data_IF_657675433974
#
_entry.id   IF_657675433974
#
_cell.length_a   1.000
_cell.length_b   1.000
_cell.length_c   1.000
_cell.angle_alpha   90.00
_cell.angle_beta   90.00
_cell.angle_gamma   90.00
#
_symmetry.space_group_name_H-M   'P 1'
#
loop_
_entity.id
_entity.type
_entity.pdbx_description
1 polymer ?
#
# COMPACT_ATOMS: atom_id res chain seq x y z
N UNK A 1 51.99 4.64 -78.53
CA UNK A 1 51.34 5.89 -79.84
C UNK A 1 50.64 7.15 -78.59
N UNK A 2 51.17 8.25 -78.86
CA UNK A 2 50.93 9.49 -77.67
C UNK A 2 49.32 9.86 -78.07
N UNK A 3 48.61 10.85 -77.20
CA UNK A 3 47.81 12.20 -77.18
C UNK A 3 47.97 12.20 -76.03
N UNK A 4 48.56 13.67 -75.54
CA UNK A 4 48.86 14.76 -74.66
C UNK A 4 47.25 15.21 -74.81
N UNK A 5 46.59 15.37 -73.49
CA UNK A 5 46.22 17.01 -73.24
C UNK A 5 45.94 16.58 -72.02
N UNK A 6 46.27 17.64 -70.88
CA UNK A 6 46.62 19.48 -71.25
C UNK A 6 46.52 20.07 -70.06
N UNK A 7 47.78 20.56 -69.91
CA UNK A 7 47.95 21.42 -68.40
C UNK A 7 47.12 22.61 -68.14
N UNK A 8 46.71 22.56 -67.05
CA UNK A 8 46.50 24.34 -66.33
C UNK A 8 46.90 23.97 -65.05
N UNK A 9 48.08 24.23 -64.37
CA UNK A 9 48.87 24.50 -63.45
C UNK A 9 48.36 25.97 -62.85
N UNK A 10 47.76 25.73 -61.52
CA UNK A 10 47.19 27.22 -60.98
C UNK A 10 48.10 27.38 -59.64
N UNK A 11 48.90 27.81 -59.48
CA UNK A 11 49.73 28.25 -58.08
C UNK A 11 49.11 28.56 -56.95
N UNK A 12 49.12 27.91 -55.97
CA UNK A 12 48.80 28.34 -54.30
C UNK A 12 50.20 27.71 -53.67
N UNK A 13 51.08 29.20 -53.04
CA UNK A 13 51.34 29.66 -52.03
C UNK A 13 52.01 28.26 -51.31
N UNK A 14 53.35 28.40 -50.81
CA UNK A 14 54.40 27.94 -49.74
C UNK A 14 54.15 28.86 -48.44
N UNK A 15 52.59 29.44 -48.06
CA UNK A 15 52.17 30.17 -47.13
C UNK A 15 51.67 29.27 -45.83
N UNK A 16 51.02 27.93 -46.62
CA UNK A 16 50.16 26.75 -45.91
C UNK A 16 50.75 25.62 -45.03
N UNK A 17 52.36 25.23 -45.65
CA UNK A 17 52.88 24.66 -44.99
C UNK A 17 53.33 24.70 -43.53
N UNK A 18 53.86 26.43 -43.03
CA UNK A 18 54.20 26.80 -42.08
C UNK A 18 53.08 27.00 -41.08
N UNK A 19 51.64 26.84 -41.23
CA UNK A 19 50.39 27.45 -40.47
C UNK A 19 49.83 25.56 -40.15
N UNK A 20 50.50 24.60 -40.59
CA UNK A 20 50.19 23.20 -39.94
C UNK A 20 50.90 22.44 -38.51
N UNK A 21 52.03 23.65 -38.34
CA UNK A 21 52.62 22.98 -37.29
C UNK A 21 52.67 23.55 -35.89
N UNK A 22 51.79 24.72 -35.87
CA UNK A 22 51.46 25.54 -34.66
C UNK A 22 50.52 25.30 -34.38
N UNK A 23 49.15 24.50 -35.16
CA UNK A 23 47.52 24.21 -35.09
C UNK A 23 47.97 22.67 -33.77
N UNK A 24 48.84 22.07 -33.92
CA UNK A 24 48.73 20.76 -33.35
C UNK A 24 49.28 20.92 -32.41
N UNK A 25 50.13 21.48 -31.80
CA UNK A 25 51.28 22.56 -30.68
C UNK A 25 50.00 23.08 -29.84
N UNK A 26 49.43 23.92 -30.20
CA UNK A 26 48.44 24.56 -29.50
C UNK A 26 46.68 23.64 -29.14
N UNK A 27 46.79 22.93 -29.81
CA UNK A 27 45.65 21.69 -29.42
C UNK A 27 45.90 20.80 -28.41
N UNK A 28 47.37 20.27 -28.49
CA UNK A 28 47.71 19.11 -27.24
C UNK A 28 47.92 19.89 -26.12
N UNK A 29 48.11 21.05 -26.22
CA UNK A 29 48.56 22.35 -25.23
C UNK A 29 47.03 22.34 -24.72
N UNK A 30 46.20 22.48 -25.33
CA UNK A 30 44.69 22.58 -24.43
C UNK A 30 44.56 21.32 -24.08
N UNK A 31 44.36 20.27 -24.41
CA UNK A 31 43.82 19.22 -24.39
C UNK A 31 44.50 18.47 -23.16
N UNK A 32 46.05 18.96 -23.15
CA UNK A 32 46.31 18.44 -21.55
C UNK A 32 45.96 19.48 -20.13
N UNK A 33 45.76 20.89 -20.94
CA UNK A 33 44.99 21.82 -19.62
C UNK A 33 43.65 21.36 -19.37
N UNK A 34 42.82 20.66 -20.26
CA UNK A 34 41.53 20.35 -20.31
C UNK A 34 41.36 19.23 -19.20
N UNK A 35 42.47 17.97 -19.19
CA UNK A 35 42.49 16.81 -18.41
C UNK A 35 43.29 16.86 -17.73
N UNK A 36 43.80 18.13 -17.23
CA UNK A 36 44.69 18.65 -15.71
C UNK A 36 42.78 19.15 -14.67
N UNK A 37 42.15 20.54 -15.55
CA UNK A 37 41.35 20.89 -15.24
C UNK A 37 40.36 19.89 -14.76
N UNK A 38 39.99 18.91 -15.65
CA UNK A 38 39.15 17.59 -15.17
C UNK A 38 39.43 16.53 -14.27
N UNK A 39 40.81 16.32 -13.94
CA UNK A 39 41.31 15.49 -12.82
C UNK A 39 41.52 16.05 -11.36
N UNK A 40 41.46 17.86 -11.74
CA UNK A 40 41.66 18.95 -10.51
C UNK A 40 40.07 18.92 -9.84
N UNK A 41 38.94 18.99 -10.92
CA UNK A 41 37.23 19.29 -10.80
C UNK A 41 36.87 17.74 -10.02
N UNK A 42 37.63 16.47 -10.47
CA UNK A 42 37.24 15.27 -10.03
C UNK A 42 37.51 15.25 -8.64
N UNK A 43 38.95 15.55 -8.25
CA UNK A 43 39.35 15.08 -6.93
C UNK A 43 38.75 16.40 -5.74
N UNK A 44 38.49 17.59 -6.01
CA UNK A 44 37.49 18.68 -5.71
C UNK A 44 36.47 17.92 -5.29
N UNK A 45 36.02 17.01 -6.63
CA UNK A 45 34.38 16.88 -6.28
C UNK A 45 34.10 15.75 -5.07
N UNK A 46 35.28 14.55 -5.15
CA UNK A 46 35.93 13.78 -4.38
C UNK A 46 35.59 13.83 -2.93
N UNK A 47 36.58 15.44 -2.52
CA UNK A 47 37.06 15.78 -1.40
C UNK A 47 35.38 16.37 -1.07
N UNK A 48 34.28 17.01 -1.70
CA UNK A 48 33.00 17.31 -0.76
C UNK A 48 32.55 16.75 -0.71
N UNK A 49 32.27 15.48 -1.32
CA UNK A 49 31.50 14.47 -1.29
C UNK A 49 32.40 13.57 -0.21
N UNK A 50 33.44 13.24 0.52
CA UNK A 50 33.97 12.60 1.56
C UNK A 50 33.67 13.28 2.93
N UNK A 51 33.67 14.78 2.57
CA UNK A 51 33.22 15.81 3.74
C UNK A 51 32.03 15.79 4.38
N UNK A 52 30.67 15.72 3.39
CA UNK A 52 29.39 15.59 4.34
C UNK A 52 28.70 14.10 4.12
N UNK A 53 29.59 13.05 4.46
CA UNK A 53 28.94 11.77 4.83
C UNK A 53 28.61 12.20 6.07
N UNK A 54 28.29 13.42 6.52
CA UNK A 54 27.40 13.33 7.84
C UNK A 54 26.23 11.95 8.21
N UNK A 55 27.32 11.09 8.54
CA UNK A 55 26.02 9.62 9.38
C UNK A 55 24.79 10.35 9.84
N UNK A 56 23.79 10.79 9.15
CA UNK A 56 22.68 11.03 10.04
C UNK A 56 22.44 9.65 11.02
N UNK A 57 22.79 9.77 12.21
CA UNK A 57 22.33 9.16 13.08
C UNK A 57 20.78 9.17 13.02
N UNK A 58 20.03 8.24 12.16
CA UNK A 58 18.59 8.30 12.33
C UNK A 58 18.69 8.01 13.66
N UNK A 59 17.23 8.86 14.13
CA UNK A 59 17.29 8.75 15.84
C UNK A 59 16.54 7.81 16.80
N UNK A 60 17.16 7.28 18.21
CA UNK A 60 16.39 6.64 17.93
C UNK A 60 14.61 6.47 18.23
N UNK A 61 14.14 5.68 17.30
CA UNK A 61 12.73 6.07 17.33
C UNK A 61 12.21 5.03 18.56
N UNK A 62 11.11 5.39 19.60
CA UNK A 62 10.25 4.43 20.40
C UNK A 62 8.89 4.00 19.30
N UNK A 63 8.88 4.16 18.72
CA UNK A 63 7.50 3.63 17.71
C UNK A 63 7.47 1.85 17.58
N UNK A 64 6.15 1.68 18.50
CA UNK A 64 6.29 0.06 18.72
C UNK A 64 6.17 -0.58 17.26
N UNK A 65 6.59 -2.01 16.82
CA UNK A 65 6.61 -2.97 16.10
C UNK A 65 4.96 -3.67 16.07
N UNK A 66 4.77 -3.88 14.92
CA UNK A 66 3.60 -4.54 14.90
C UNK A 66 3.47 -5.87 13.77
N UNK A 67 2.96 -6.79 14.47
CA UNK A 67 2.80 -8.05 12.98
C UNK A 67 1.28 -8.11 13.26
N UNK A 68 0.70 -8.45 11.71
CA UNK A 68 -0.55 -8.41 11.73
C UNK A 68 -1.47 -9.79 11.07
N UNK A 69 -0.41 -10.60 11.00
CA UNK A 69 -0.87 -12.04 10.45
C UNK A 69 0.29 -13.24 11.22
N UNK A 70 0.14 -14.08 10.70
CA UNK A 70 0.67 -15.32 11.19
C UNK A 70 0.58 -16.30 9.89
N UNK A 71 1.80 -16.95 9.52
CA UNK A 71 1.94 -17.90 8.31
C UNK A 71 1.51 -19.59 8.89
N UNK A 72 1.52 -19.93 8.18
CA UNK A 72 1.13 -20.99 8.28
C UNK A 72 1.79 -22.25 8.07
N UNK A 73 1.93 -23.20 9.45
CA UNK A 73 2.98 -24.14 9.24
C UNK A 73 3.53 -24.95 8.25
N UNK A 74 2.10 -25.39 7.41
CA UNK A 74 2.41 -26.13 6.39
C UNK A 74 2.36 -25.33 5.10
N UNK A 75 3.10 -25.07 4.23
CA UNK A 75 3.00 -24.25 2.87
C UNK A 75 1.93 -25.17 1.95
N UNK A 76 1.74 -26.07 2.07
CA UNK A 76 1.25 -27.23 1.07
C UNK A 76 0.36 -27.98 1.53
N UNK A 77 -1.02 -27.63 1.70
CA UNK A 77 -1.79 -28.68 2.35
C UNK A 77 -3.42 -28.49 1.50
N UNK A 78 -4.02 -29.27 1.09
CA UNK A 78 -5.18 -29.07 0.04
C UNK A 78 -6.21 -28.42 1.07
N UNK A 79 -6.57 -29.31 1.93
CA UNK A 79 -8.02 -29.05 2.61
C UNK A 79 -8.01 -27.67 3.30
N UNK A 80 -6.57 -26.77 3.74
CA UNK A 80 -6.39 -25.57 4.14
C UNK A 80 -6.60 -24.28 2.78
N UNK A 81 -5.74 -24.64 1.46
CA UNK A 81 -6.13 -24.06 0.43
C UNK A 81 -7.48 -23.57 -0.22
N UNK A 82 -7.85 -25.23 -0.14
CA UNK A 82 -9.37 -24.98 -0.75
C UNK A 82 -10.48 -24.07 0.39
N UNK A 83 -10.56 -24.00 2.10
CA UNK A 83 -11.03 -23.87 2.61
C UNK A 83 -10.80 -22.20 2.38
N UNK A 84 -9.27 -21.56 2.27
CA UNK A 84 -8.61 -20.33 2.23
C UNK A 84 -9.27 -20.08 1.23
N UNK A 85 -9.40 -20.43 -0.06
CA UNK A 85 -9.77 -19.78 -1.23
C UNK A 85 -11.48 -20.04 -1.44
N UNK A 86 -11.90 -20.43 -0.76
CA UNK A 86 -13.53 -20.91 -0.71
C UNK A 86 -13.84 -19.15 -0.06
N UNK A 87 -13.44 -18.65 1.31
CA UNK A 87 -13.27 -17.96 2.25
C UNK A 87 -12.99 -16.51 1.18
N UNK A 88 -12.20 -16.79 0.16
CA UNK A 88 -11.47 -15.44 -0.26
C UNK A 88 -12.42 -15.13 -1.64
N UNK A 89 -13.22 -16.45 -2.03
CA UNK A 89 -14.52 -16.07 -2.80
C UNK A 89 -15.56 -15.35 -2.95
N UNK A 90 -15.97 -16.01 -1.49
CA UNK A 90 -16.99 -15.62 -1.10
C UNK A 90 -17.10 -14.48 -0.33
N UNK A 91 -16.47 -13.99 0.56
CA UNK A 91 -16.01 -12.44 1.14
C UNK A 91 -15.37 -11.29 0.36
N UNK A 92 -14.81 -11.90 -1.25
CA UNK A 92 -14.25 -10.98 -2.18
C UNK A 92 -12.70 -10.49 -1.85
N UNK A 93 -12.07 -10.88 -0.99
CA UNK A 93 -10.82 -10.69 -0.62
C UNK A 93 -9.69 -10.94 -1.63
N UNK A 94 -8.46 -10.28 -1.64
CA UNK A 94 -7.24 -9.50 -2.43
C UNK A 94 -6.73 -11.13 -2.73
N UNK A 95 -5.86 -11.80 -1.61
CA UNK A 95 -5.19 -11.90 -0.84
C UNK A 95 -5.18 -13.15 0.55
N UNK A 96 -4.70 -14.36 0.46
CA UNK A 96 -4.67 -15.08 1.38
C UNK A 96 -4.51 -14.51 2.77
N UNK A 97 -2.93 -13.49 2.29
CA UNK A 97 -2.73 -12.58 4.05
C UNK A 97 -4.30 -11.96 4.55
N UNK A 98 -5.15 -11.11 3.56
CA UNK A 98 -6.26 -10.40 4.59
C UNK A 98 -7.04 -12.12 5.26
N UNK A 99 -6.83 -13.51 5.04
CA UNK A 99 -7.66 -14.42 5.89
C UNK A 99 -6.58 -14.54 6.86
N UNK A 100 -5.52 -14.72 6.61
CA UNK A 100 -4.14 -14.80 8.00
C UNK A 100 -4.43 -13.98 8.92
N UNK A 101 -4.61 -12.43 8.27
CA UNK A 101 -4.90 -11.33 9.45
C UNK A 101 -6.01 -11.49 10.60
N UNK A 102 -7.20 -12.15 9.48
CA UNK A 102 -8.40 -12.11 10.53
C UNK A 102 -8.54 -13.87 11.51
N UNK A 103 -7.54 -14.97 10.83
CA UNK A 103 -6.93 -15.62 12.09
C UNK A 103 -5.91 -15.14 13.01
N UNK A 104 -5.40 -14.27 12.73
CA UNK A 104 -4.83 -13.95 13.82
C UNK A 104 -5.27 -13.13 15.36
N UNK A 105 -6.11 -12.53 15.07
CA UNK A 105 -7.43 -11.41 15.33
C UNK A 105 -8.47 -12.50 15.90
N UNK A 106 -8.72 -13.54 15.79
CA UNK A 106 -9.54 -14.57 16.31
C UNK A 106 -8.64 -14.98 17.32
N UNK A 107 -7.08 -15.55 16.97
CA UNK A 107 -6.50 -16.58 17.32
C UNK A 107 -5.98 -15.55 19.13
N UNK A 108 -6.15 -14.08 19.00
CA UNK A 108 -5.51 -13.00 20.01
C UNK A 108 -7.07 -13.26 21.11
N UNK A 109 -8.31 -13.36 20.70
CA UNK A 109 -9.28 -13.39 21.02
C UNK A 109 -9.71 -14.72 22.03
N UNK A 110 -9.28 -15.60 21.29
CA UNK A 110 -9.23 -17.19 22.00
C UNK A 110 -7.95 -17.28 22.55
N UNK A 111 -7.03 -16.75 22.76
CA UNK A 111 -6.05 -16.90 23.38
C UNK A 111 -6.20 -16.31 25.31
N UNK A 112 -6.80 -15.11 24.70
CA UNK A 112 -7.14 -14.10 25.76
C UNK A 112 -8.52 -14.94 26.96
N UNK A 113 -9.82 -15.27 25.70
CA UNK A 113 -10.60 -16.67 26.52
C UNK A 113 -10.01 -17.52 27.32
N UNK A 114 -9.31 -17.85 26.95
CA UNK A 114 -8.48 -19.30 27.78
C UNK A 114 -7.72 -18.77 28.63
N UNK A 115 -7.02 -18.04 28.92
CA UNK A 115 -6.52 -17.48 29.98
C UNK A 115 -7.44 -16.81 31.31
N UNK A 116 -8.33 -16.17 30.98
CA UNK A 116 -9.68 -15.98 31.72
C UNK A 116 -10.65 -17.53 32.40
N UNK A 117 -10.20 -18.23 31.78
CA UNK A 117 -11.31 -19.62 31.57
C UNK A 117 -10.06 -20.44 33.09
N UNK A 118 -9.09 -20.59 32.92
CA UNK A 118 -8.55 -20.69 34.06
C UNK A 118 -8.33 -20.41 35.24
N UNK A 119 -8.73 -19.16 35.23
CA UNK A 119 -9.07 -18.42 36.99
C UNK A 119 -10.14 -18.86 37.34
N UNK A 120 -10.14 -18.64 38.51
CA UNK A 120 -11.16 -18.78 39.15
C UNK A 120 -12.54 -18.21 38.91
N UNK A 121 -13.56 -18.27 39.13
CA UNK A 121 -14.96 -17.47 38.80
C UNK A 121 -15.01 -15.97 39.02
N UNK A 122 -14.77 -16.10 40.61
CA UNK A 122 -14.43 -14.96 41.61
C UNK A 122 -13.12 -13.68 41.66
N UNK A 123 -12.36 -14.39 40.92
CA UNK A 123 -11.02 -13.99 40.33
C UNK A 123 -11.37 -12.23 39.65
N UNK A 124 -11.03 -10.97 40.60
CA UNK A 124 -11.04 -9.84 40.44
C UNK A 124 -10.30 -9.40 38.68
N UNK A 125 -9.50 -10.46 38.03
CA UNK A 125 -8.79 -10.07 36.47
C UNK A 125 -10.15 -10.78 35.93
N UNK A 126 -10.35 -11.70 36.04
CA UNK A 126 -11.39 -12.88 35.45
C UNK A 126 -12.60 -11.66 35.24
N UNK A 127 -13.16 -11.13 36.36
CA UNK A 127 -14.19 -10.82 36.14
C UNK A 127 -14.12 -9.22 35.46
N UNK A 128 -13.15 -8.50 35.39
CA UNK A 128 -12.79 -6.88 35.10
C UNK A 128 -12.21 -7.41 33.66
N UNK A 129 -11.43 -8.16 33.26
CA UNK A 129 -10.74 -8.19 31.80
C UNK A 129 -11.96 -9.46 31.02
N UNK A 130 -13.21 -9.82 31.58
CA UNK A 130 -13.91 -11.10 31.10
C UNK A 130 -15.11 -9.96 30.28
N UNK A 131 -15.63 -9.33 31.24
CA UNK A 131 -16.38 -8.65 31.01
C UNK A 131 -16.23 -7.50 30.10
N UNK A 132 -14.46 -6.66 30.26
CA UNK A 132 -14.56 -6.20 28.78
C UNK A 132 -14.06 -6.63 27.51
N UNK A 133 -14.01 -7.93 27.81
CA UNK A 133 -13.63 -8.99 26.29
C UNK A 133 -15.26 -9.06 25.34
N UNK A 134 -16.37 -9.53 26.50
CA UNK A 134 -17.81 -9.15 26.14
C UNK A 134 -18.07 -8.33 25.67
N UNK A 135 -18.07 -7.29 26.46
CA UNK A 135 -18.09 -5.50 25.79
C UNK A 135 -17.57 -5.41 24.45
N UNK A 136 -16.34 -5.94 24.60
CA UNK A 136 -16.03 -6.01 23.20
C UNK A 136 -16.38 -6.25 21.22
N UNK A 137 -16.74 -7.17 21.74
CA UNK A 137 -17.92 -8.30 21.33
C UNK A 137 -19.15 -7.47 21.03
N UNK A 138 -19.83 -7.34 21.68
CA UNK A 138 -20.70 -6.90 21.42
C UNK A 138 -20.70 -5.64 20.46
N UNK A 139 -19.66 -5.01 20.65
CA UNK A 139 -19.71 -3.51 20.24
C UNK A 139 -19.18 -3.73 18.58
N UNK A 140 -19.09 -4.84 17.97
CA UNK A 140 -18.40 -5.38 16.82
C UNK A 140 -19.33 -6.36 16.74
N UNK A 141 -20.53 -6.84 16.65
CA UNK A 141 -21.85 -7.74 17.10
C UNK A 141 -20.94 -9.26 16.14
N UNK A 142 -20.39 -9.46 16.96
CA UNK A 142 -19.46 -11.32 16.49
C UNK A 142 -20.29 -12.20 17.72
N UNK A 143 -21.10 -11.33 19.06
CA UNK A 143 -21.55 -12.25 20.06
C UNK A 143 -23.16 -11.90 20.02
N UNK A 144 -24.21 -13.10 20.16
CA UNK A 144 -25.59 -12.80 20.16
C UNK A 144 -25.64 -12.06 21.40
N UNK A 145 -27.29 -11.49 21.77
CA UNK A 145 -27.22 -11.09 23.24
C UNK A 145 -27.27 -11.86 24.07
N UNK A 146 -27.83 -13.06 23.80
CA UNK A 146 -27.67 -14.10 24.80
C UNK A 146 -26.94 -15.19 24.64
N UNK A 147 -25.81 -14.86 24.04
CA UNK A 147 -24.17 -15.34 24.23
C UNK A 147 -23.03 -14.86 25.15
N UNK A 148 -23.70 -14.57 26.53
CA UNK A 148 -22.88 -13.50 27.55
C UNK A 148 -21.60 -14.03 28.15
N UNK A 149 -21.79 -15.52 27.78
CA UNK A 149 -20.34 -16.36 28.36
C UNK A 149 -19.18 -16.25 27.93
N UNK A 150 -18.13 -16.49 28.43
CA UNK A 150 -16.48 -16.24 27.86
C UNK A 150 -16.70 -17.76 27.25
N UNK A 151 -17.24 -18.91 27.51
CA UNK A 151 -17.12 -19.47 26.71
C UNK A 151 -16.93 -19.74 25.16
N UNK A 152 -18.12 -18.99 24.43
CA UNK A 152 -18.77 -18.94 23.20
C UNK A 152 -18.09 -18.09 22.56
N UNK A 153 -16.76 -16.91 23.00
CA UNK A 153 -15.41 -16.51 22.80
C UNK A 153 -14.96 -17.72 21.86
N UNK A 154 -14.75 -18.73 22.35
CA UNK A 154 -13.93 -19.99 21.98
C UNK A 154 -15.06 -20.70 20.51
N UNK A 155 -16.48 -20.61 20.69
CA UNK A 155 -17.08 -20.84 19.27
C UNK A 155 -16.91 -20.03 17.92
N UNK A 156 -16.12 -18.62 18.03
CA UNK A 156 -16.25 -17.96 16.99
C UNK A 156 -15.45 -18.09 16.02
N UNK A 157 -15.95 -18.25 14.67
CA UNK A 157 -16.23 -18.87 13.42
C UNK A 157 -15.03 -17.45 12.52
N UNK A 158 -14.28 -18.02 11.76
CA UNK A 158 -13.45 -16.80 10.77
C UNK A 158 -14.55 -16.27 10.27
N UNK A 159 -15.81 -16.61 9.68
CA UNK A 159 -17.06 -16.39 8.71
C UNK A 159 -17.63 -15.24 9.25
N UNK A 160 -17.81 -15.37 10.85
CA UNK A 160 -18.74 -14.11 11.62
C UNK A 160 -17.50 -13.21 11.96
N UNK A 161 -16.36 -13.29 11.86
CA UNK A 161 -15.66 -12.00 11.73
C UNK A 161 -15.10 -11.68 9.99
N UNK A 162 -15.36 -12.11 9.35
CA UNK A 162 -15.47 -11.76 7.91
C UNK A 162 -16.44 -10.90 7.58
N UNK A 163 -17.67 -10.99 8.33
CA UNK A 163 -19.09 -10.91 7.78
C UNK A 163 -19.22 -9.64 8.31
N UNK A 164 -18.45 -8.98 9.55
CA UNK A 164 -18.63 -7.60 10.18
C UNK A 164 -17.65 -6.59 9.41
N UNK A 165 -17.28 -6.96 8.19
CA UNK A 165 -15.92 -6.21 7.18
C UNK A 165 -16.99 -5.08 6.54
N UNK A 166 -16.37 -4.10 6.77
CA UNK A 166 -17.16 -2.76 5.96
C UNK A 166 -17.68 -3.70 4.72
N UNK A 167 -16.98 -4.07 3.69
CA UNK A 167 -16.77 -4.47 2.51
C UNK A 167 -18.19 -5.59 2.20
N UNK A 168 -18.38 -6.85 3.12
CA UNK A 168 -19.33 -7.41 3.89
C UNK A 168 -20.87 -6.76 3.94
N UNK A 169 -20.75 -5.54 4.95
CA UNK A 169 -22.25 -4.86 5.12
C UNK A 169 -22.67 -4.25 3.93
N UNK A 170 -21.39 -3.07 3.63
CA UNK A 170 -22.04 -2.60 2.06
C UNK A 170 -22.66 -2.96 1.27
N UNK A 171 -22.28 -4.71 0.88
CA UNK A 171 -22.95 -5.80 0.28
C UNK A 171 -24.34 -5.86 0.58
N UNK A 172 -24.36 -6.28 1.61
CA UNK A 172 -25.51 -7.13 2.22
C UNK A 172 -26.72 -5.53 2.55
N UNK A 173 -26.21 -4.34 3.02
CA UNK A 173 -27.07 -3.43 2.60
C UNK A 173 -27.67 -3.18 1.19
N UNK A 174 -27.46 -3.79 0.87
CA UNK A 174 -27.77 -3.45 -1.21
C UNK A 174 -27.37 -2.32 -1.42
N UNK A 175 -26.26 -1.34 -0.89
CA UNK A 175 -26.02 -0.71 -1.53
C UNK A 175 -24.75 -0.81 -2.39
N UNK A 176 -24.36 -2.39 -2.91
CA UNK A 176 -23.29 -2.61 -3.83
C UNK A 176 -24.41 -3.83 -4.86
N UNK A 177 -23.74 -3.84 -5.87
CA UNK A 177 -24.57 -5.17 -6.82
C UNK A 177 -23.26 -6.59 -6.38
N UNK A 178 -22.66 -5.97 -6.32
CA UNK A 178 -21.40 -7.31 -5.95
C UNK A 178 -20.61 -6.90 -4.72
N UNK A 179 -19.87 -8.26 -3.85
CA UNK A 179 -18.90 -8.00 -3.14
C UNK A 179 -17.66 -7.47 -3.81
N UNK A 180 -17.21 -7.50 -4.97
CA UNK A 180 -15.85 -6.62 -5.83
C UNK A 180 -16.23 -5.20 -6.04
N UNK A 181 -17.23 -5.22 -6.32
CA UNK A 181 -18.30 -3.58 -6.60
C UNK A 181 -18.14 -3.08 -5.16
N UNK A 182 -18.65 -3.36 -4.08
CA UNK A 182 -18.40 -2.72 -2.85
C UNK A 182 -17.05 -2.62 -2.23
N UNK A 183 -15.94 -3.16 -2.72
CA UNK A 183 -14.53 -3.06 -2.21
C UNK A 183 -13.81 -2.26 -2.96
N UNK A 184 -14.36 -1.84 -4.61
CA UNK A 184 -14.45 -0.58 -5.18
C UNK A 184 -14.99 1.16 -4.87
N UNK A 185 -16.41 0.79 -4.61
CA UNK A 185 -16.86 1.72 -3.72
C UNK A 185 -15.86 2.42 -2.54
N UNK A 186 -15.95 1.61 -1.63
CA UNK A 186 -15.00 2.21 -0.50
C UNK A 186 -14.06 2.80 -0.44
N UNK A 187 -13.18 1.81 -1.55
CA UNK A 187 -11.69 2.59 -2.48
C UNK A 187 -11.72 3.91 -2.90
N UNK A 188 -12.87 4.11 -3.49
CA UNK A 188 -13.41 5.17 -4.41
C UNK A 188 -13.67 6.15 -3.49
N UNK A 189 -13.82 6.53 -2.07
CA UNK A 189 -14.32 6.88 -1.04
C UNK A 189 -16.25 7.55 -1.23
N UNK A 190 -16.95 6.23 -1.90
CA UNK A 190 -17.91 6.60 -2.15
C UNK A 190 -18.94 6.66 -1.21
N UNK A 191 -18.51 5.61 0.21
CA UNK A 191 -18.97 5.26 2.03
C UNK A 191 -18.45 6.18 2.93
N UNK A 192 -19.74 6.82 3.50
CA UNK A 192 -19.23 7.15 5.05
C UNK A 192 -19.97 6.51 6.01
N UNK A 193 -19.45 5.90 6.94
CA UNK A 193 -19.63 5.36 8.45
C UNK A 193 -19.62 6.51 9.25
N UNK A 194 -21.15 6.91 10.31
CA UNK A 194 -21.15 7.96 10.85
C UNK A 194 -21.13 8.72 10.76
N UNK A 195 -19.92 9.83 10.70
CA UNK A 195 -19.16 10.99 10.72
C UNK A 195 -17.97 11.07 9.86
N UNK A 196 -17.59 9.83 9.65
CA UNK A 196 -16.13 9.69 8.74
C UNK A 196 -16.33 9.17 7.53
N UNK A 197 -15.77 9.76 6.82
CA UNK A 197 -15.71 8.93 5.24
C UNK A 197 -14.41 7.54 5.04
N UNK A 198 -14.87 6.55 5.04
CA UNK A 198 -14.27 5.17 5.40
C UNK A 198 -13.62 5.00 3.67
N UNK A 199 -12.21 4.91 3.66
CA UNK A 199 -11.63 3.93 2.19
C UNK A 199 -10.97 3.22 2.47
N UNK A 200 -10.89 2.08 3.50
CA UNK A 200 -10.62 1.21 3.90
C UNK A 200 -11.97 -0.05 3.79
N UNK A 201 -11.29 -0.88 2.89
CA UNK A 201 -12.63 -1.69 3.25
C UNK A 201 -12.32 -2.88 4.11
N UNK A 202 -11.19 -3.69 4.88
CA UNK A 202 -10.57 -3.74 6.15
C UNK A 202 -11.22 -3.02 7.37
N UNK A 203 -11.80 -2.27 7.39
CA UNK A 203 -12.57 -1.95 8.49
C UNK A 203 -13.73 -2.93 8.96
N UNK A 204 -13.60 -2.79 10.52
CA UNK A 204 -15.05 -3.99 11.06
C UNK A 204 -15.88 -2.91 11.87
N UNK A 205 -17.20 -3.24 11.37
CA UNK A 205 -18.29 -2.03 11.12
C UNK A 205 -18.51 -2.59 12.95
N UNK A 206 -19.00 -1.29 13.83
CA UNK A 206 -19.59 -1.68 14.98
C UNK A 206 -21.01 -1.83 14.82
N UNK A 207 -21.64 -2.05 15.61
CA UNK A 207 -23.24 -2.19 15.95
C UNK A 207 -24.23 -1.12 15.53
N UNK A 208 -23.43 -0.29 16.23
CA UNK A 208 -23.69 1.25 16.67
C UNK A 208 -23.99 2.26 14.86
N UNK A 209 -22.54 2.05 14.78
CA UNK A 209 -22.48 2.78 13.51
C UNK A 209 -23.03 2.29 11.97
N UNK A 210 -23.10 1.00 11.49
CA UNK A 210 -24.16 -0.11 11.22
C UNK A 210 -25.04 0.99 11.01
N UNK A 211 -26.12 1.84 11.29
CA UNK A 211 -27.38 2.51 10.90
C UNK A 211 -27.28 3.58 10.27
N UNK A 212 -25.94 4.18 9.98
CA UNK A 212 -25.36 4.89 9.39
C UNK A 212 -24.41 4.60 7.94
N UNK A 213 -24.38 3.63 7.64
CA UNK A 213 -23.84 3.62 6.53
C UNK A 213 -24.86 3.87 5.19
N UNK A 214 -23.95 4.82 4.64
CA UNK A 214 -24.41 5.59 3.51
C UNK A 214 -23.54 5.92 1.98
N UNK A 215 -24.12 6.25 1.68
CA UNK A 215 -23.34 7.48 0.17
C UNK A 215 -22.39 8.52 0.93
N UNK A 216 -21.32 8.96 0.50
CA UNK A 216 -20.54 10.03 1.03
C UNK A 216 -21.67 11.35 -0.01
N UNK A 217 -21.93 12.34 0.68
CA UNK A 217 -22.40 13.65 0.56
C UNK A 217 -21.33 14.35 -1.00
N UNK A 218 -20.51 14.27 -0.72
CA UNK A 218 -19.10 14.60 -1.26
C UNK A 218 -19.52 13.94 -3.01
N UNK A 219 -19.88 12.60 -2.65
CA UNK A 219 -19.80 11.29 -4.21
C UNK A 219 -21.26 11.81 -4.56
N UNK A 220 -21.09 11.84 -6.18
CA UNK A 220 -22.30 11.84 -6.85
C UNK A 220 -23.56 10.82 -6.58
N UNK A 221 -23.07 9.63 -6.17
CA UNK A 221 -24.08 8.75 -5.11
C UNK A 221 -25.08 9.37 -3.99
N UNK A 222 -24.41 10.63 -3.31
CA UNK A 222 -24.77 11.04 -2.60
C UNK A 222 -24.91 12.18 -2.45
N UNK A 223 -26.03 13.17 -3.56
CA UNK A 223 -26.13 14.43 -4.49
C UNK A 223 -24.79 15.19 -4.29
N UNK A 224 -23.96 14.15 -4.47
CA UNK A 224 -22.54 15.34 -5.29
C UNK A 224 -22.33 16.21 -6.66
N UNK A 225 -21.43 16.77 -6.64
CA UNK A 225 -21.39 17.15 -8.29
C UNK A 225 -20.97 15.59 -9.04
N UNK A 226 -21.91 15.62 -10.30
CA UNK A 226 -20.74 14.42 -11.61
C UNK A 226 -19.35 14.26 -11.27
N UNK A 227 -18.94 13.25 -11.65
CA UNK A 227 -17.17 13.10 -11.47
C UNK A 227 -16.73 13.54 -12.96
N UNK A 228 -15.29 13.87 -13.03
CA UNK A 228 -14.61 14.15 -14.04
C UNK A 228 -15.11 13.50 -15.06
N UNK A 229 -14.97 12.05 -15.23
CA UNK A 229 -15.41 11.57 -16.80
C UNK A 229 -16.95 11.84 -17.21
N UNK A 230 -17.84 11.53 -16.40
CA UNK A 230 -19.08 12.23 -16.98
C UNK A 230 -19.12 13.55 -17.46
N UNK A 231 -18.54 14.36 -16.05
CA UNK A 231 -18.09 15.80 -16.91
C UNK A 231 -17.91 16.36 -18.32
N UNK A 232 -16.66 15.69 -18.48
CA UNK A 232 -15.87 15.92 -19.96
C UNK A 232 -16.84 14.98 -21.08
N UNK A 233 -17.31 14.04 -20.46
CA UNK A 233 -18.28 13.71 -21.74
C UNK A 233 -19.08 14.35 -22.10
N UNK A 234 -19.93 14.87 -21.28
CA UNK A 234 -20.97 15.67 -21.68
C UNK A 234 -20.48 17.14 -22.10
N UNK A 235 -19.27 17.50 -21.69
CA UNK A 235 -18.82 18.56 -22.61
C UNK A 235 -18.83 18.23 -23.72
N UNK A 236 -18.35 17.41 -24.61
CA UNK A 236 -18.36 16.65 -25.97
C UNK A 236 -20.00 16.94 -26.27
N UNK A 237 -20.15 18.29 -26.62
CA UNK A 237 -21.22 18.14 -27.38
C UNK A 237 -21.00 18.06 -29.37
N UNK A 238 -21.70 17.06 -29.75
CA UNK A 238 -21.18 17.45 -31.59
C UNK A 238 -20.72 18.84 -32.09
#
# INVERSE_FOLDING_TARGET
MIKYKGRKLVGINLKEKFWACGEESTKIIQREKYSIQIKVLSKVKQKIYKTKSIQIKMGKTYINTSKTYSTPRRPYEKERLDNEMKLIGTFGLKNKREVWRVQMILAKFRKAARELLTLDPKDPRRLFEGSALLRRMFKYGLLSEQERKLDYVLGLTIHKLMERRLQTRVFKLNLANSIHHSRVLIRQRHIKVGKNLVNVPSFMVRTDSEKSIDFASTSPLGGGREGRTKRKNAKKSA
#
